data_IF_144203809135
#
_entry.id   IF_144203809135
#
_cell.length_a   1.000
_cell.length_b   1.000
_cell.length_c   1.000
_cell.angle_alpha   90.00
_cell.angle_beta   90.00
_cell.angle_gamma   90.00
#
_symmetry.space_group_name_H-M   'P 1'
#
loop_
_entity.id
_entity.type
_entity.pdbx_description
1 polymer ?
#
# COMPACT_ATOMS: atom_id res chain seq x y z
N UNK A 1 34.41 45.74 17.61
CA UNK A 1 34.28 44.43 17.69
C UNK A 1 33.92 43.71 18.66
N UNK A 2 32.92 43.35 19.06
CA UNK A 2 32.18 43.30 20.20
C UNK A 2 31.74 41.84 19.73
N UNK A 3 32.22 40.65 20.54
CA UNK A 3 31.93 39.25 20.36
C UNK A 3 31.15 39.03 21.12
N UNK A 4 29.79 38.69 20.66
CA UNK A 4 28.38 38.16 21.36
C UNK A 4 28.70 36.36 21.33
N UNK A 5 29.00 36.19 22.87
CA UNK A 5 29.28 35.24 23.17
C UNK A 5 27.73 34.07 23.24
N UNK A 6 28.15 33.54 22.73
CA UNK A 6 27.28 32.10 22.28
C UNK A 6 26.97 31.24 23.20
N UNK A 7 26.28 31.44 24.04
CA UNK A 7 26.29 31.15 25.72
C UNK A 7 25.43 29.34 25.35
N UNK A 8 26.09 28.43 25.27
CA UNK A 8 25.52 27.38 25.51
C UNK A 8 25.02 27.22 26.45
N UNK A 9 23.83 26.80 26.76
CA UNK A 9 22.94 26.40 27.66
C UNK A 9 22.93 25.04 27.93
N UNK A 10 23.36 25.21 29.31
CA UNK A 10 23.68 23.56 30.07
C UNK A 10 22.06 23.29 30.30
N UNK A 11 22.10 21.82 30.05
CA UNK A 11 20.88 21.37 30.61
C UNK A 11 20.37 21.05 31.69
N UNK A 12 19.37 21.77 31.88
CA UNK A 12 18.52 21.89 33.44
C UNK A 12 18.41 20.79 34.15
N UNK A 13 19.05 20.40 35.32
CA UNK A 13 19.48 19.09 36.27
C UNK A 13 18.11 18.69 36.24
N UNK A 14 17.10 19.26 36.89
CA UNK A 14 15.63 19.35 37.23
C UNK A 14 14.98 20.21 36.99
N UNK A 15 13.42 19.50 36.61
CA UNK A 15 12.59 19.87 36.34
C UNK A 15 11.11 19.93 37.50
N UNK A 16 10.89 20.93 38.30
CA UNK A 16 10.09 20.76 39.31
C UNK A 16 8.36 21.67 38.61
N UNK A 17 7.43 21.46 39.41
CA UNK A 17 5.94 21.73 39.24
C UNK A 17 5.67 21.90 38.01
N UNK A 18 5.29 20.71 37.27
CA UNK A 18 5.02 20.28 35.81
C UNK A 18 3.58 20.54 36.38
N UNK A 19 3.00 19.82 37.22
CA UNK A 19 1.55 19.91 37.68
C UNK A 19 1.30 21.27 37.76
N UNK A 20 1.43 22.66 38.21
CA UNK A 20 1.38 23.52 38.72
C UNK A 20 0.81 24.62 37.28
N UNK A 21 2.06 24.07 35.86
CA UNK A 21 1.57 24.76 34.97
C UNK A 21 0.13 24.75 34.17
N UNK A 22 -0.41 25.81 33.39
CA UNK A 22 -1.56 25.97 33.23
C UNK A 22 -1.60 24.84 31.90
N UNK A 23 -2.67 24.41 31.22
CA UNK A 23 -2.79 23.54 29.90
C UNK A 23 -2.28 23.98 28.90
N UNK A 24 -2.15 25.25 28.47
CA UNK A 24 -1.69 25.95 27.38
C UNK A 24 -0.34 26.28 27.75
N UNK A 25 0.33 26.15 28.84
CA UNK A 25 2.17 25.71 28.53
C UNK A 25 2.39 24.55 28.53
N UNK A 26 1.69 23.62 29.15
CA UNK A 26 2.24 21.99 29.15
C UNK A 26 1.22 21.50 27.50
N UNK A 27 0.52 22.04 27.00
CA UNK A 27 0.30 21.46 25.34
C UNK A 27 1.29 22.58 24.05
N UNK A 28 1.98 23.45 24.87
CA UNK A 28 2.85 24.33 24.14
C UNK A 28 4.43 23.45 24.15
N UNK A 29 4.54 22.92 25.71
CA UNK A 29 5.51 22.08 25.75
C UNK A 29 5.70 20.32 24.31
N UNK A 30 4.49 20.21 24.75
CA UNK A 30 3.88 18.46 24.36
C UNK A 30 4.29 18.67 23.13
N UNK A 31 3.55 19.76 22.37
CA UNK A 31 3.82 19.95 20.59
C UNK A 31 5.61 19.37 20.14
N UNK A 32 6.13 19.74 21.29
CA UNK A 32 7.96 19.69 21.16
C UNK A 32 8.30 18.39 21.18
N UNK A 33 7.62 17.58 22.19
CA UNK A 33 7.80 16.37 22.61
C UNK A 33 7.85 15.23 21.17
N UNK A 34 8.97 14.44 21.05
CA UNK A 34 8.91 13.13 20.29
C UNK A 34 7.79 12.57 20.60
N UNK A 35 7.23 11.26 19.48
CA UNK A 35 6.01 10.29 19.31
C UNK A 35 6.37 9.22 20.64
N UNK A 36 7.09 9.19 21.07
CA UNK A 36 7.78 7.89 22.14
C UNK A 36 7.19 8.80 23.33
N UNK A 37 8.21 10.00 23.69
CA UNK A 37 7.80 10.55 25.09
C UNK A 37 6.14 10.81 25.50
N UNK A 38 5.68 11.41 24.32
CA UNK A 38 3.97 12.08 24.45
C UNK A 38 3.04 10.90 24.71
N UNK A 39 3.76 9.54 24.43
CA UNK A 39 2.97 8.26 24.40
C UNK A 39 2.91 7.32 25.54
N UNK A 40 4.48 7.78 26.52
CA UNK A 40 4.47 7.68 27.63
C UNK A 40 4.00 8.88 28.42
N UNK A 41 3.89 9.89 28.22
CA UNK A 41 3.18 11.55 29.13
C UNK A 41 1.82 10.93 28.94
N UNK A 42 1.58 10.79 28.07
CA UNK A 42 -0.17 9.93 27.99
C UNK A 42 -0.71 9.00 28.98
N UNK A 43 0.63 8.16 29.61
CA UNK A 43 -0.06 6.97 30.80
C UNK A 43 0.52 7.16 31.96
N UNK A 44 0.79 9.28 32.29
CA UNK A 44 1.07 9.89 33.87
C UNK A 44 -0.03 9.77 34.50
N UNK A 45 -1.43 10.74 33.84
CA UNK A 45 -2.72 10.52 34.30
C UNK A 45 -3.30 11.37 33.49
N UNK A 46 -4.76 10.94 34.03
CA UNK A 46 -6.04 11.49 33.68
C UNK A 46 -6.04 12.95 32.46
N UNK A 47 -5.17 14.26 33.21
CA UNK A 47 -5.11 14.98 32.78
C UNK A 47 -3.54 15.42 31.64
N UNK A 48 -2.98 14.42 31.80
CA UNK A 48 -2.19 14.50 30.62
C UNK A 48 -2.40 13.94 29.43
N UNK A 49 -3.45 12.70 29.49
CA UNK A 49 -3.51 12.19 28.52
C UNK A 49 -4.73 12.62 27.87
N UNK A 50 -5.44 13.60 28.47
CA UNK A 50 -6.53 14.43 27.46
C UNK A 50 -5.46 15.69 27.02
N UNK A 51 -4.80 16.05 27.43
CA UNK A 51 -3.52 16.89 26.84
C UNK A 51 -3.03 17.01 25.44
N UNK A 52 -2.57 15.26 25.72
CA UNK A 52 -1.84 14.70 24.38
C UNK A 52 -3.24 14.39 24.01
N UNK A 53 -4.06 13.82 24.14
CA UNK A 53 -5.28 13.32 23.04
C UNK A 53 -5.63 14.20 22.31
N UNK A 54 -5.68 16.03 22.92
CA UNK A 54 -6.13 16.78 21.94
C UNK A 54 -5.05 16.91 21.00
N UNK A 55 -3.70 16.87 21.02
CA UNK A 55 -3.01 16.83 20.05
C UNK A 55 -2.89 16.25 18.57
N UNK A 56 -2.59 16.77 17.73
CA UNK A 56 -2.98 15.40 16.13
C UNK A 56 -1.46 15.85 15.71
N UNK A 57 -0.63 14.33 15.65
CA UNK A 57 0.10 14.39 14.88
C UNK A 57 0.91 13.76 13.99
N UNK A 58 1.64 13.91 13.34
CA UNK A 58 2.21 13.39 11.59
C UNK A 58 3.45 12.18 11.89
N UNK A 59 2.59 11.32 11.52
CA UNK A 59 4.02 10.13 10.72
C UNK A 59 4.09 9.84 9.27
N UNK A 60 4.98 9.68 9.15
CA UNK A 60 5.75 9.49 8.06
C UNK A 60 5.46 8.15 7.38
N UNK A 61 5.29 7.44 8.51
CA UNK A 61 4.93 5.29 7.82
C UNK A 61 4.77 5.30 8.99
N UNK A 62 3.82 4.40 9.09
CA UNK A 62 3.31 3.02 9.65
C UNK A 62 2.85 1.99 9.09
N UNK A 63 3.40 0.80 9.48
CA UNK A 63 3.31 -0.64 8.77
C UNK A 63 3.23 -1.79 9.85
N UNK A 64 2.12 -2.19 9.91
CA UNK A 64 2.00 -3.57 10.10
C UNK A 64 2.38 -4.48 9.80
N UNK A 65 3.15 -5.40 9.60
CA UNK A 65 3.92 -6.52 8.74
C UNK A 65 4.10 -8.12 9.22
N UNK A 66 3.46 -8.73 8.00
CA UNK A 66 3.62 -10.06 8.79
C UNK A 66 4.68 -11.26 8.70
N UNK A 67 4.80 -11.94 8.72
CA UNK A 67 5.85 -12.36 7.89
C UNK A 67 5.23 -13.29 6.35
N UNK A 68 5.44 -12.43 5.21
CA UNK A 68 5.01 -12.53 3.91
C UNK A 68 4.96 -14.16 3.42
N UNK A 69 4.05 -14.54 2.48
CA UNK A 69 3.78 -16.06 2.19
C UNK A 69 5.28 -16.97 2.36
N UNK A 70 5.44 -17.40 3.23
CA UNK A 70 6.66 -18.57 3.06
C UNK A 70 5.74 -19.32 2.52
N UNK A 71 6.34 -20.50 2.01
CA UNK A 71 5.38 -21.74 0.94
C UNK A 71 4.08 -22.24 1.91
N UNK A 72 2.84 -22.71 1.43
CA UNK A 72 1.62 -23.18 2.07
C UNK A 72 1.51 -24.40 3.13
N UNK A 73 3.43 -24.76 2.73
CA UNK A 73 3.29 -26.35 3.50
C UNK A 73 4.58 -25.69 4.74
N UNK A 74 4.98 -24.73 4.13
CA UNK A 74 5.55 -24.14 6.34
C UNK A 74 4.77 -24.28 7.30
N UNK A 75 5.21 -24.96 8.27
CA UNK A 75 4.49 -24.88 9.62
C UNK A 75 4.84 -23.32 9.85
N UNK A 76 3.73 -22.13 9.61
CA UNK A 76 3.85 -20.87 9.64
C UNK A 76 3.06 -20.78 10.92
N UNK A 77 3.20 -20.04 12.22
CA UNK A 77 2.80 -19.71 13.36
C UNK A 77 1.78 -19.07 12.59
N UNK A 78 -0.10 -19.79 13.37
CA UNK A 78 -0.91 -19.41 13.10
C UNK A 78 -1.03 -18.24 14.13
N UNK A 79 -1.42 -17.03 14.12
CA UNK A 79 -1.85 -15.74 14.46
C UNK A 79 -0.53 -14.50 14.25
N UNK A 80 -0.86 -14.25 15.66
CA UNK A 80 0.40 -12.50 15.71
C UNK A 80 1.73 -12.77 15.96
N UNK A 81 2.18 -13.74 16.21
CA UNK A 81 3.27 -14.27 16.34
C UNK A 81 4.41 -14.54 15.01
N UNK A 82 5.46 -13.31 15.13
CA UNK A 82 6.44 -12.64 14.62
C UNK A 82 5.37 -11.76 13.41
N UNK A 83 4.73 -10.89 14.20
CA UNK A 83 4.25 -9.70 13.84
C UNK A 83 5.12 -8.47 14.16
N UNK A 84 5.33 -7.48 13.08
CA UNK A 84 6.33 -5.90 13.62
C UNK A 84 5.35 -5.05 13.36
N UNK A 85 5.01 -4.19 14.18
CA UNK A 85 4.24 -2.52 14.17
C UNK A 85 5.78 -2.25 13.79
N UNK A 86 5.69 -1.04 12.77
CA UNK A 86 7.06 -0.25 12.88
C UNK A 86 5.87 1.16 12.61
N UNK A 87 7.12 1.72 13.30
CA UNK A 87 6.41 3.51 13.19
C UNK A 87 7.67 4.14 12.68
N UNK A 88 7.60 5.46 11.97
CA UNK A 88 8.28 6.58 11.63
C UNK A 88 7.77 7.69 11.87
N UNK A 89 8.00 8.57 13.14
CA UNK A 89 7.69 9.98 13.30
C UNK A 89 8.12 11.00 11.84
N UNK A 90 7.17 11.95 11.80
CA UNK A 90 7.49 12.75 10.53
C UNK A 90 8.80 13.70 11.02
N UNK A 91 8.95 14.34 12.79
CA UNK A 91 9.75 14.85 12.81
C UNK A 91 11.20 14.37 12.77
N UNK A 92 11.40 13.23 12.64
CA UNK A 92 12.59 12.24 12.86
C UNK A 92 12.62 11.07 12.04
N UNK A 93 12.20 11.35 10.64
CA UNK A 93 11.94 10.13 9.90
C UNK A 93 13.41 8.73 9.69
N UNK A 94 14.69 9.02 10.24
CA UNK A 94 15.68 8.75 10.50
C UNK A 94 15.11 7.44 11.39
N UNK A 95 14.44 7.79 12.90
CA UNK A 95 14.24 6.99 13.86
C UNK A 95 12.61 6.15 13.52
N UNK A 96 13.36 4.93 13.01
CA UNK A 96 12.11 3.88 12.91
C UNK A 96 12.04 2.99 14.56
N UNK A 97 10.70 3.51 15.14
CA UNK A 97 10.46 2.76 16.18
C UNK A 97 9.80 1.03 15.68
N UNK A 98 10.34 0.20 15.82
CA UNK A 98 10.00 -1.55 15.65
C UNK A 98 9.63 -1.97 16.87
N UNK A 99 8.41 -2.45 17.00
CA UNK A 99 7.70 -3.45 18.13
C UNK A 99 7.20 -4.62 17.37
N UNK A 100 8.06 -5.33 17.64
CA UNK A 100 8.10 -7.25 17.22
C UNK A 100 7.08 -7.49 18.46
N UNK A 101 5.69 -8.45 18.17
CA UNK A 101 4.79 -9.08 18.46
C UNK A 101 5.09 -10.67 18.93
N UNK A 102 4.93 -10.58 19.94
CA UNK A 102 6.05 -12.07 20.19
C UNK A 102 4.84 -13.30 21.08
N UNK A 103 3.52 -12.56 21.66
CA UNK A 103 1.95 -13.49 21.64
C UNK A 103 1.26 -12.77 21.19
N UNK A 104 -0.36 -13.45 21.85
CA UNK A 104 -1.56 -12.83 21.69
C UNK A 104 -1.49 -11.63 22.43
N UNK A 105 -1.27 -12.17 23.95
CA UNK A 105 -1.71 -11.61 25.13
C UNK A 105 -1.19 -10.30 24.70
N UNK A 106 0.16 -9.36 24.41
CA UNK A 106 0.50 -8.63 24.36
C UNK A 106 0.29 -7.40 23.57
N UNK A 107 -0.18 -8.51 22.23
CA UNK A 107 -1.15 -7.51 21.12
C UNK A 107 -2.01 -7.09 21.71
N UNK A 108 -2.91 -7.32 22.27
CA UNK A 108 -4.04 -6.91 22.83
C UNK A 108 -4.23 -6.10 24.03
N UNK A 109 -2.98 -6.76 25.01
CA UNK A 109 -2.81 -5.30 26.26
C UNK A 109 -1.99 -4.17 25.87
N UNK A 110 -1.02 -4.37 24.57
CA UNK A 110 -0.01 -3.08 24.45
C UNK A 110 -0.42 -2.55 23.11
N UNK A 111 -0.43 -3.40 22.35
CA UNK A 111 0.18 -3.16 20.75
C UNK A 111 -1.48 -2.62 20.19
N UNK A 112 -2.31 -3.53 20.10
CA UNK A 112 -3.59 -2.78 20.06
C UNK A 112 -4.02 -1.42 20.42
N UNK A 113 -3.80 -0.77 21.48
CA UNK A 113 -4.29 0.26 22.05
C UNK A 113 -3.48 1.28 21.61
N UNK A 114 -2.00 0.86 21.52
CA UNK A 114 -1.56 1.73 20.84
C UNK A 114 -1.30 1.93 19.02
N UNK A 115 -2.19 1.04 18.38
CA UNK A 115 -2.67 0.96 16.98
C UNK A 115 -3.95 1.61 16.86
N UNK A 116 -4.79 1.63 18.03
CA UNK A 116 -5.87 2.47 17.83
C UNK A 116 -5.71 3.74 18.52
N UNK A 117 -5.06 4.47 19.03
CA UNK A 117 -4.73 5.69 19.50
C UNK A 117 -3.53 5.92 18.39
N UNK A 118 -3.21 5.18 17.51
CA UNK A 118 -2.23 5.99 16.03
C UNK A 118 -3.54 6.39 14.84
N UNK A 119 -3.91 5.64 14.81
CA UNK A 119 -5.08 5.55 13.62
C UNK A 119 -6.18 6.55 13.87
N UNK A 120 -6.63 6.99 15.38
CA UNK A 120 -7.59 7.68 15.76
C UNK A 120 -7.02 9.02 15.73
N UNK A 121 -5.79 9.41 16.01
CA UNK A 121 -5.04 10.64 16.57
C UNK A 121 -3.87 11.20 15.71
N UNK A 122 -3.55 10.33 14.42
CA UNK A 122 -2.29 10.91 13.87
C UNK A 122 -3.00 11.15 12.28
N UNK A 123 -2.41 11.90 11.48
CA UNK A 123 -2.36 12.30 10.24
C UNK A 123 -0.89 11.18 9.67
N UNK A 124 -1.32 9.98 8.72
CA UNK A 124 -0.44 9.57 8.42
C UNK A 124 0.00 9.81 6.84
N UNK A 125 1.27 9.41 6.49
CA UNK A 125 1.74 9.69 5.13
C UNK A 125 1.47 8.52 4.30
N UNK A 126 2.44 7.59 5.20
CA UNK A 126 1.99 6.20 4.16
C UNK A 126 1.72 5.02 6.00
N UNK A 127 0.39 4.39 5.50
CA UNK A 127 0.02 3.50 5.77
C UNK A 127 -0.04 1.96 5.42
N UNK A 128 0.64 1.26 5.43
CA UNK A 128 0.51 -0.30 4.75
C UNK A 128 0.05 -1.69 6.06
N UNK A 129 -0.92 -2.03 5.69
CA UNK A 129 -1.29 -3.47 6.50
C UNK A 129 -1.43 -4.71 5.62
N UNK A 130 -0.68 -5.64 6.53
CA UNK A 130 -0.75 -6.95 5.70
C UNK A 130 -1.95 -7.92 6.54
N UNK A 131 -2.02 -8.99 5.40
CA UNK A 131 -3.33 -9.79 6.57
C UNK A 131 -2.63 -10.15 7.28
N UNK A 132 -3.33 -10.88 8.42
CA UNK A 132 -3.18 -11.73 9.57
C UNK A 132 -4.14 -12.95 9.10
N UNK A 133 -3.33 -13.53 8.83
CA UNK A 133 -3.33 -15.67 9.16
C UNK A 133 -4.56 -15.69 10.64
N UNK A 134 -5.04 -16.37 10.11
CA UNK A 134 -6.75 -16.89 11.25
C UNK A 134 -7.12 -15.47 12.14
N UNK A 135 -6.99 -14.40 11.51
CA UNK A 135 -7.99 -13.19 12.22
C UNK A 135 -8.17 -12.43 10.96
N UNK A 136 -8.76 -11.24 11.29
CA UNK A 136 -9.35 -10.45 10.38
C UNK A 136 -9.78 -9.46 11.54
N UNK A 137 -9.02 -8.02 10.59
CA UNK A 137 -8.61 -6.74 11.21
C UNK A 137 -10.27 -5.69 11.81
N UNK A 138 -10.90 -6.50 10.39
CA UNK A 138 -12.26 -5.26 11.01
C UNK A 138 -12.86 -6.24 12.30
N UNK A 139 -12.83 -7.36 12.41
CA UNK A 139 -13.05 -8.13 13.87
C UNK A 139 -11.85 -7.41 14.96
N UNK A 140 -10.67 -7.57 14.55
CA UNK A 140 -9.88 -6.94 15.76
C UNK A 140 -10.10 -5.48 16.21
N UNK A 141 -10.09 -4.58 15.18
CA UNK A 141 -10.47 -3.15 15.29
C UNK A 141 -11.75 -2.57 15.05
N UNK A 142 -12.37 -3.30 15.19
CA UNK A 142 -13.78 -3.16 14.27
C UNK A 142 -14.62 -2.47 15.99
N UNK A 143 -14.78 -2.69 16.89
CA UNK A 143 -15.01 -1.71 17.93
C UNK A 143 -14.08 -0.76 18.48
N UNK A 144 -13.15 -1.07 17.85
CA UNK A 144 -12.47 0.45 18.75
C UNK A 144 -12.70 1.50 17.43
N UNK A 145 -12.72 1.36 16.28
CA UNK A 145 -12.89 2.23 15.35
C UNK A 145 -14.31 2.66 14.64
N UNK A 146 -14.86 2.05 15.21
CA UNK A 146 -16.43 2.44 14.28
C UNK A 146 -16.87 2.94 13.61
N UNK A 147 -17.11 4.39 14.21
CA UNK A 147 -16.63 5.60 13.78
C UNK A 147 -15.58 6.36 12.87
N UNK A 148 -14.43 6.01 13.40
CA UNK A 148 -13.17 6.49 13.26
C UNK A 148 -12.84 6.89 11.44
N UNK A 149 -12.84 8.17 11.05
CA UNK A 149 -12.15 8.37 10.01
C UNK A 149 -10.82 8.35 9.60
N UNK A 150 -10.06 8.01 9.12
CA UNK A 150 -8.83 7.80 8.95
C UNK A 150 -7.93 8.84 8.25
N UNK A 151 -6.81 9.27 9.15
CA UNK A 151 -6.32 10.54 8.23
C UNK A 151 -5.11 9.72 7.33
N UNK A 152 -5.15 9.32 6.26
CA UNK A 152 -4.15 8.49 5.58
C UNK A 152 -4.22 9.03 4.43
N UNK A 153 -2.58 9.63 4.07
CA UNK A 153 -2.61 9.87 2.84
C UNK A 153 -2.42 8.90 1.83
N UNK A 154 -1.46 7.63 2.27
CA UNK A 154 -1.18 7.02 1.16
C UNK A 154 -1.47 5.49 1.71
N UNK A 155 -2.34 4.34 1.51
CA UNK A 155 -3.14 3.08 2.02
C UNK A 155 -2.62 2.15 1.34
N UNK A 156 -1.95 0.93 1.72
CA UNK A 156 -1.60 0.28 1.28
C UNK A 156 -1.84 -1.29 1.64
N UNK A 157 -2.95 -1.88 1.43
CA UNK A 157 -3.45 -3.10 1.93
C UNK A 157 -2.70 -4.39 1.19
N UNK A 158 -2.18 -5.17 1.37
CA UNK A 158 -1.11 -6.29 0.94
C UNK A 158 -1.97 -7.71 1.60
N UNK A 159 -2.06 -8.76 0.60
CA UNK A 159 -2.97 -9.88 0.88
C UNK A 159 -3.86 -9.80 1.19
N UNK A 160 -4.87 -8.82 1.76
CA UNK A 160 -6.20 -8.37 2.56
C UNK A 160 -7.31 -9.14 1.94
N UNK A 161 -8.39 -9.97 3.04
CA UNK A 161 -9.64 -10.16 2.43
C UNK A 161 -10.37 -9.29 2.41
N UNK A 162 -11.59 -9.24 1.52
CA UNK A 162 -12.73 -8.40 1.23
C UNK A 162 -13.14 -7.92 2.21
N UNK A 163 -13.29 -8.23 3.68
CA UNK A 163 -14.11 -7.12 4.44
C UNK A 163 -13.27 -6.37 5.22
N UNK A 164 -11.48 -7.07 5.47
CA UNK A 164 -10.58 -5.80 5.45
C UNK A 164 -9.88 -5.39 4.36
N UNK A 165 -10.68 -5.31 3.38
CA UNK A 165 -10.41 -4.18 2.51
C UNK A 165 -11.63 -3.29 2.47
N UNK A 166 -12.99 -3.61 2.50
CA UNK A 166 -13.90 -2.74 3.01
C UNK A 166 -13.77 -1.99 4.07
N UNK A 167 -14.05 -2.56 5.44
CA UNK A 167 -13.49 -2.05 6.27
C UNK A 167 -12.20 -0.74 6.21
N UNK A 168 -10.93 -1.19 5.56
CA UNK A 168 -9.96 0.06 5.54
C UNK A 168 -10.20 1.27 4.87
N UNK A 169 -10.87 0.54 3.50
CA UNK A 169 -11.10 1.48 2.37
C UNK A 169 -12.03 2.67 2.74
N UNK A 170 -13.87 2.08 3.44
CA UNK A 170 -14.09 2.65 3.82
C UNK A 170 -14.55 3.77 5.34
N UNK A 171 -13.22 3.61 5.47
CA UNK A 171 -13.21 5.15 6.56
C UNK A 171 -11.75 5.14 6.05
N UNK A 172 -11.12 5.68 5.22
CA UNK A 172 -10.85 6.63 4.41
C UNK A 172 -10.40 7.85 4.86
N UNK A 173 -9.88 9.31 4.16
CA UNK A 173 -10.33 10.57 5.02
C UNK A 173 -10.43 10.89 3.60
N UNK A 174 -10.88 12.51 3.03
CA UNK A 174 -10.66 12.90 2.16
C UNK A 174 -9.40 13.50 1.77
N UNK A 175 -8.37 13.47 2.51
CA UNK A 175 -6.93 13.79 2.44
C UNK A 175 -6.22 12.61 1.52
N UNK A 176 -7.20 11.13 1.66
CA UNK A 176 -6.29 10.10 0.98
C UNK A 176 -5.90 10.46 -0.68
N UNK A 177 -4.77 10.45 -1.23
CA UNK A 177 -4.76 10.55 -2.95
C UNK A 177 -4.11 8.88 -3.05
N UNK A 178 -3.94 8.17 -2.52
CA UNK A 178 -3.38 7.03 -3.34
C UNK A 178 -3.63 6.01 -2.16
N UNK A 179 -4.12 4.47 -2.74
CA UNK A 179 -4.66 3.10 -2.43
C UNK A 179 -4.13 2.52 -3.46
N UNK A 180 -3.26 1.35 -3.16
CA UNK A 180 -2.43 0.34 -3.04
C UNK A 180 -3.52 -1.23 -2.60
N UNK A 181 -3.77 -2.02 -3.30
CA UNK A 181 -4.57 -3.19 -3.13
C UNK A 181 -4.26 -4.06 -3.77
N UNK A 182 -4.15 -5.54 -2.95
CA UNK A 182 -4.23 -7.05 -4.03
C UNK A 182 -5.34 -7.75 -3.87
N UNK A 183 -5.43 -8.08 -5.64
CA UNK A 183 -6.65 -8.39 -5.20
C UNK A 183 -6.96 -10.33 -5.80
N UNK A 184 -6.25 -10.56 -5.62
CA UNK A 184 -5.67 -12.01 -6.14
C UNK A 184 -6.40 -12.91 -4.42
N UNK A 185 -6.78 -12.26 -3.39
CA UNK A 185 -6.60 -12.60 -2.26
C UNK A 185 -7.85 -13.29 -1.83
N UNK A 186 -8.79 -13.25 -3.33
CA UNK A 186 -10.45 -13.33 -3.01
C UNK A 186 -10.98 -13.89 -4.67
N UNK A 187 -11.27 -14.61 -4.46
CA UNK A 187 -12.38 -15.32 -5.73
C UNK A 187 -13.12 -14.08 -6.30
N UNK A 188 -13.75 -13.34 -5.28
CA UNK A 188 -14.90 -12.09 -5.64
C UNK A 188 -14.32 -10.43 -5.02
N UNK A 189 -13.16 -9.99 -5.41
CA UNK A 189 -12.41 -8.79 -5.08
C UNK A 189 -13.74 -7.52 -5.13
N UNK A 190 -13.96 -6.77 -4.06
CA UNK A 190 -15.44 -5.98 -3.88
C UNK A 190 -15.08 -4.83 -5.17
N UNK A 191 -14.68 -4.60 -6.05
CA UNK A 191 -14.27 -3.70 -7.14
C UNK A 191 -15.32 -2.64 -6.91
N UNK A 192 -16.36 -3.28 -7.43
CA UNK A 192 -18.02 -2.44 -7.77
C UNK A 192 -18.06 -1.65 -6.59
N UNK A 193 -18.53 -1.68 -5.15
CA UNK A 193 -18.20 -1.42 -3.95
C UNK A 193 -17.26 -0.23 -4.17
N UNK A 194 -15.83 -0.47 -4.02
CA UNK A 194 -14.67 0.47 -4.12
C UNK A 194 -15.07 1.07 -5.36
N UNK A 195 -15.63 0.94 -6.55
CA UNK A 195 -15.80 1.94 -7.57
C UNK A 195 -17.20 3.19 -6.81
N UNK A 196 -17.99 2.45 -5.75
CA UNK A 196 -18.82 3.56 -5.53
C UNK A 196 -18.45 4.23 -4.35
N UNK A 197 -16.83 3.60 -4.21
CA UNK A 197 -16.92 4.89 -3.33
C UNK A 197 -16.11 6.23 -3.41
N UNK A 198 -16.52 7.66 -3.32
CA UNK A 198 -15.66 8.79 -3.47
C UNK A 198 -14.87 8.92 -3.31
N UNK A 199 -14.12 8.62 -2.04
CA UNK A 199 -12.61 8.68 -1.80
C UNK A 199 -11.48 7.83 -2.91
N UNK A 200 -12.12 6.80 -3.33
CA UNK A 200 -11.52 5.90 -3.98
C UNK A 200 -11.18 6.42 -5.55
N UNK A 201 -12.38 6.96 -5.99
CA UNK A 201 -12.68 7.40 -7.53
C UNK A 201 -12.05 8.99 -7.62
N UNK A 202 -12.09 9.09 -6.79
CA UNK A 202 -11.21 10.85 -6.58
C UNK A 202 -9.96 10.69 -6.17
N UNK A 203 -9.26 9.38 -5.46
CA UNK A 203 -7.96 9.46 -5.48
C UNK A 203 -6.72 9.39 -6.66
N UNK A 204 -5.90 10.54 -6.38
CA UNK A 204 -4.99 10.66 -7.58
C UNK A 204 -4.50 9.62 -8.14
N UNK A 205 -4.34 8.14 -7.13
CA UNK A 205 -3.90 6.99 -7.65
C UNK A 205 -4.74 5.63 -6.78
N UNK A 206 -4.43 5.28 -7.91
CA UNK A 206 -5.54 3.49 -7.37
C UNK A 206 -4.74 2.37 -8.16
N UNK A 207 -4.22 1.81 -7.32
CA UNK A 207 -3.43 0.33 -7.39
C UNK A 207 -3.99 -0.91 -6.85
N UNK A 208 -3.90 -1.81 -8.20
CA UNK A 208 -5.00 -2.87 -7.64
C UNK A 208 -4.08 -4.21 -8.33
N UNK A 209 -3.12 -4.92 -7.67
CA UNK A 209 -1.94 -5.82 -8.06
C UNK A 209 -3.59 -7.23 -8.82
N UNK A 210 -3.10 -8.07 -9.65
CA UNK A 210 -3.96 -9.15 -9.36
C UNK A 210 -5.33 -9.33 -9.76
N UNK A 211 -5.91 -8.21 -10.45
CA UNK A 211 -7.43 -7.97 -10.43
C UNK A 211 -8.02 -8.39 -11.15
N UNK A 212 -8.97 -10.00 -11.24
CA UNK A 212 -9.57 -10.63 -12.12
C UNK A 212 -10.91 -9.97 -12.99
N UNK A 213 -11.53 -8.91 -12.34
CA UNK A 213 -12.23 -8.07 -13.08
C UNK A 213 -11.93 -7.45 -14.30
N UNK A 214 -12.39 -7.91 -15.19
CA UNK A 214 -12.42 -7.57 -17.11
C UNK A 214 -13.01 -6.21 -17.15
N UNK A 215 -13.85 -5.50 -16.49
CA UNK A 215 -14.62 -3.97 -16.84
C UNK A 215 -14.08 -3.25 -16.10
N UNK A 216 -13.37 -3.34 -14.85
CA UNK A 216 -13.07 -2.46 -13.74
C UNK A 216 -12.22 -0.83 -14.68
N UNK A 217 -11.74 -0.83 -15.44
CA UNK A 217 -10.72 -0.07 -16.10
C UNK A 217 -11.96 0.74 -16.99
N UNK A 218 -12.89 0.41 -17.68
CA UNK A 218 -13.79 1.41 -18.20
C UNK A 218 -14.85 1.55 -17.83
N UNK A 219 -15.27 0.66 -16.62
CA UNK A 219 -16.28 1.38 -15.52
C UNK A 219 -15.30 2.58 -14.51
N UNK A 220 -14.32 2.56 -14.38
CA UNK A 220 -13.31 3.78 -13.50
C UNK A 220 -13.13 4.71 -14.56
N UNK A 221 -13.06 4.63 -15.84
CA UNK A 221 -12.90 5.26 -17.23
C UNK A 221 -13.91 6.58 -17.14
N UNK A 222 -15.11 5.59 -16.97
CA UNK A 222 -16.89 6.63 -17.63
C UNK A 222 -17.12 7.36 -16.19
N UNK A 223 -16.57 7.14 -14.88
CA UNK A 223 -16.94 7.92 -13.87
C UNK A 223 -15.97 9.51 -13.83
N UNK A 224 -14.63 9.03 -14.21
CA UNK A 224 -13.75 10.19 -14.40
C UNK A 224 -13.78 11.28 -15.32
N UNK A 225 -14.78 10.65 -16.11
CA UNK A 225 -15.63 11.75 -17.50
C UNK A 225 -16.84 12.04 -16.95
N UNK A 226 -17.46 11.46 -15.70
CA UNK A 226 -18.57 12.24 -15.51
C UNK A 226 -18.02 13.56 -14.46
N UNK A 227 -17.00 12.93 -13.77
CA UNK A 227 -16.71 13.77 -12.38
C UNK A 227 -15.68 14.53 -12.94
N UNK A 228 -15.21 14.56 -14.18
CA UNK A 228 -14.53 15.98 -15.01
C UNK A 228 -13.03 15.38 -13.70
N UNK A 229 -12.52 14.61 -13.69
CA UNK A 229 -11.40 14.40 -12.59
C UNK A 229 -10.17 15.06 -13.22
N UNK A 230 -9.00 15.08 -12.21
CA UNK A 230 -8.13 16.09 -12.51
C UNK A 230 -7.04 15.60 -12.83
N UNK A 231 -6.85 16.13 -14.21
CA UNK A 231 -5.25 15.63 -14.76
C UNK A 231 -4.35 14.95 -13.46
N UNK A 232 -3.50 13.47 -14.32
CA UNK A 232 -2.63 13.17 -13.27
C UNK A 232 -3.71 11.97 -12.65
N UNK A 233 -4.43 11.98 -12.59
CA UNK A 233 -5.82 10.51 -11.68
C UNK A 233 -5.40 9.66 -12.59
N UNK A 234 -4.80 8.32 -11.70
CA UNK A 234 -4.04 7.24 -12.52
C UNK A 234 -4.94 6.01 -11.96
N UNK A 235 -4.69 5.27 -12.53
CA UNK A 235 -4.99 3.88 -12.19
C UNK A 235 -4.08 2.35 -12.77
N UNK A 236 -3.82 1.75 -12.19
CA UNK A 236 -2.43 0.94 -12.38
C UNK A 236 -3.08 -0.72 -11.79
N UNK A 237 -3.44 -1.64 -13.18
CA UNK A 237 -3.89 -2.42 -12.22
C UNK A 237 -3.10 -3.87 -13.01
N UNK A 238 -2.47 -5.00 -12.56
CA UNK A 238 -2.10 -6.19 -12.89
C UNK A 238 -2.77 -7.39 -13.18
N UNK A 239 -2.88 -8.14 -13.98
CA UNK A 239 -3.54 -9.24 -14.35
C UNK A 239 -5.06 -8.85 -15.33
N UNK A 240 -4.28 -8.91 -16.10
CA UNK A 240 -4.85 -7.96 -17.64
C UNK A 240 -5.06 -9.14 -17.96
N UNK A 241 -6.57 -9.78 -18.50
CA UNK A 241 -6.77 -10.89 -19.69
C UNK A 241 -6.49 -10.11 -20.96
N UNK A 242 -5.95 -10.31 -22.16
CA UNK A 242 -5.42 -10.17 -23.41
C UNK A 242 -6.50 -9.11 -24.05
N UNK A 243 -8.08 -9.62 -23.90
CA UNK A 243 -9.57 -8.53 -23.87
C UNK A 243 -9.30 -7.84 -23.03
N UNK A 244 -8.92 -6.45 -22.40
CA UNK A 244 -9.26 -5.63 -21.50
C UNK A 244 -9.37 -4.20 -22.80
N UNK A 245 -8.06 -4.27 -23.60
CA UNK A 245 -8.16 -3.20 -24.41
C UNK A 245 -9.08 -3.23 -25.40
N UNK A 246 -9.47 -4.26 -25.99
CA UNK A 246 -10.68 -4.78 -27.07
C UNK A 246 -12.34 -4.04 -26.82
N UNK A 247 -12.79 -4.69 -25.14
CA UNK A 247 -13.48 -4.07 -24.33
C UNK A 247 -13.69 -2.53 -24.09
N UNK A 248 -12.61 -2.01 -23.68
CA UNK A 248 -12.36 -0.44 -23.70
C UNK A 248 -12.84 0.30 -25.13
N UNK A 249 -11.96 -0.11 -26.12
CA UNK A 249 -12.33 0.16 -27.16
C UNK A 249 -13.93 0.06 -27.28
N UNK A 250 -14.61 -0.83 -27.60
CA UNK A 250 -15.56 -1.42 -28.32
C UNK A 250 -16.82 -0.21 -27.06
N UNK A 251 -16.34 -0.25 -25.39
CA UNK A 251 -17.46 0.68 -25.05
C UNK A 251 -17.23 2.13 -25.61
N UNK A 252 -16.26 2.83 -25.67
CA UNK A 252 -16.15 3.91 -25.94
C UNK A 252 -15.70 4.56 -27.19
N UNK A 253 -15.77 3.92 -28.64
CA UNK A 253 -15.69 3.80 -30.06
C UNK A 253 -16.09 5.31 -30.54
N UNK A 254 -17.43 5.86 -29.77
CA UNK A 254 -17.74 7.23 -30.23
C UNK A 254 -16.43 8.28 -29.85
N UNK A 255 -15.59 8.20 -28.86
CA UNK A 255 -14.15 9.01 -28.77
C UNK A 255 -13.52 8.82 -28.75
N UNK A 256 -12.95 7.68 -29.35
CA UNK A 256 -11.55 7.18 -29.37
C UNK A 256 -10.84 8.43 -30.74
N UNK A 257 -9.65 8.52 -29.73
CA UNK A 257 -8.81 9.46 -31.01
C UNK A 257 -7.35 8.73 -31.55
N UNK A 258 -7.09 7.65 -30.81
CA UNK A 258 -6.11 6.82 -31.10
C UNK A 258 -6.03 5.50 -30.77
N UNK A 259 -5.61 4.81 -31.35
CA UNK A 259 -6.05 3.08 -31.25
C UNK A 259 -4.71 2.55 -31.35
N UNK A 260 -4.15 1.30 -30.84
CA UNK A 260 -3.64 0.49 -31.21
C UNK A 260 -3.34 -0.86 -30.55
N UNK A 261 -2.77 -1.81 -30.32
CA UNK A 261 -2.95 -2.82 -29.67
C UNK A 261 -2.37 -2.76 -28.27
N UNK A 262 -1.37 -1.80 -27.71
CA UNK A 262 -0.74 -1.68 -26.81
C UNK A 262 -1.43 -0.02 -26.17
N UNK A 263 -2.47 0.59 -26.28
CA UNK A 263 -2.51 2.28 -25.96
C UNK A 263 -3.96 2.73 -27.27
N UNK A 264 -4.56 3.20 -26.23
CA UNK A 264 -5.76 3.53 -26.60
C UNK A 264 -6.22 5.05 -25.99
N UNK A 265 -6.52 6.14 -26.66
CA UNK A 265 -6.84 7.50 -26.15
C UNK A 265 -8.03 8.05 -26.85
N UNK A 266 -9.01 8.25 -25.20
CA UNK A 266 -10.31 8.72 -25.86
C UNK A 266 -10.32 10.07 -25.44
N UNK A 267 -11.37 10.69 -25.83
CA UNK A 267 -11.62 12.18 -25.60
C UNK A 267 -12.65 11.90 -24.38
N UNK A 268 -12.52 13.30 -23.39
CA UNK A 268 -13.56 13.77 -22.33
C UNK A 268 -14.25 14.41 -22.56
N UNK A 269 -15.35 14.60 -21.66
CA UNK A 269 -16.77 15.63 -21.97
C UNK A 269 -15.71 17.10 -21.61
N UNK A 270 -14.87 17.35 -21.03
CA UNK A 270 -13.68 18.46 -20.85
C UNK A 270 -12.86 18.79 -22.17
N UNK A 271 -13.04 19.31 -23.06
CA UNK A 271 -11.99 19.04 -24.06
C UNK A 271 -10.77 19.39 -23.90
N UNK A 272 -10.02 19.68 -22.62
CA UNK A 272 -8.93 20.17 -22.14
C UNK A 272 -7.58 18.98 -21.63
N UNK A 273 -8.90 17.90 -21.49
CA UNK A 273 -8.44 16.14 -20.89
C UNK A 273 -8.79 15.18 -22.13
N UNK A 274 -7.87 14.37 -21.65
CA UNK A 274 -8.46 13.40 -22.62
C UNK A 274 -7.91 11.93 -21.78
N UNK A 275 -8.47 10.57 -21.72
CA UNK A 275 -8.21 9.56 -21.20
C UNK A 275 -7.16 8.55 -21.75
N UNK A 276 -5.86 7.66 -20.95
CA UNK A 276 -4.89 7.62 -22.11
C UNK A 276 -5.07 5.65 -21.23
N UNK A 277 -5.26 5.03 -22.19
CA UNK A 277 -5.09 3.64 -21.65
C UNK A 277 -4.11 2.90 -22.21
N UNK A 278 -2.91 2.34 -21.72
CA UNK A 278 -1.69 2.08 -22.04
C UNK A 278 -1.28 0.56 -21.17
N UNK A 279 -1.02 -0.19 -22.25
CA UNK A 279 -0.19 -1.88 -22.13
C UNK A 279 1.23 -1.66 -21.98
N UNK A 280 1.79 -2.04 -20.73
CA UNK A 280 2.95 -1.87 -20.34
C UNK A 280 3.81 -3.01 -21.10
N UNK A 281 5.22 -2.19 -21.68
CA UNK A 281 5.45 -3.27 -22.81
C UNK A 281 6.23 -4.52 -21.66
N UNK A 282 6.65 -5.57 -22.59
CA UNK A 282 6.74 -6.75 -21.72
C UNK A 282 7.98 -6.98 -20.52
N UNK A 283 6.49 -7.26 -19.47
CA UNK A 283 7.65 -7.67 -18.12
C UNK A 283 7.16 -9.22 -17.96
N UNK A 284 8.37 -9.87 -17.32
CA UNK A 284 8.34 -11.19 -17.15
C UNK A 284 6.93 -12.27 -16.79
N UNK A 285 6.22 -11.71 -16.23
CA UNK A 285 5.00 -12.29 -15.08
C UNK A 285 3.73 -11.91 -15.24
N UNK A 286 3.58 -10.05 -15.56
CA UNK A 286 2.47 -10.04 -15.79
C UNK A 286 2.44 -8.47 -16.50
N UNK A 287 2.01 -8.27 -17.14
CA UNK A 287 1.71 -6.93 -18.08
C UNK A 287 0.78 -5.98 -16.93
N UNK A 288 1.35 -4.85 -16.49
CA UNK A 288 0.48 -3.97 -16.24
C UNK A 288 -0.06 -3.15 -17.56
N UNK A 289 -1.46 -2.88 -16.99
CA UNK A 289 -2.44 -1.80 -17.90
C UNK A 289 -2.29 -0.74 -16.88
N UNK A 290 -2.26 0.53 -17.19
CA UNK A 290 -2.33 1.89 -16.75
C UNK A 290 -3.04 2.63 -17.39
N UNK A 291 -4.58 3.32 -17.12
CA UNK A 291 -5.57 4.34 -17.25
C UNK A 291 -5.06 5.58 -16.65
N UNK A 292 -4.82 6.81 -17.22
CA UNK A 292 -4.83 7.59 -16.63
C UNK A 292 -5.36 9.21 -17.34
N UNK A 293 -5.67 10.03 -16.62
CA UNK A 293 -6.72 11.50 -17.05
C UNK A 293 -5.18 12.47 -17.40
N UNK A 294 -4.88 12.39 -19.11
CA UNK A 294 -3.71 13.06 -19.21
C UNK A 294 -4.34 14.42 -19.54
N UNK A 295 -4.02 15.91 -20.12
CA UNK A 295 -4.04 16.96 -21.03
C UNK A 295 -4.46 16.53 -22.21
N UNK A 296 -5.22 17.47 -23.29
CA UNK A 296 -5.33 17.19 -24.27
C UNK A 296 -4.31 17.28 -25.78
N UNK A 297 -3.36 18.39 -25.26
CA UNK A 297 -2.13 19.03 -25.35
C UNK A 297 -0.92 18.03 -24.91
N UNK A 298 -0.93 16.93 -24.27
CA UNK A 298 0.41 16.50 -23.71
C UNK A 298 0.72 15.42 -25.51
N UNK A 299 2.10 15.85 -25.46
CA UNK A 299 2.56 14.92 -27.01
C UNK A 299 3.15 13.45 -26.23
N UNK A 300 3.31 12.66 -27.01
CA UNK A 300 3.55 10.85 -27.51
C UNK A 300 4.73 10.69 -26.31
N UNK A 301 5.84 11.69 -26.74
CA UNK A 301 7.00 11.30 -26.25
C UNK A 301 6.69 11.60 -24.00
N UNK A 302 5.90 12.84 -23.96
CA UNK A 302 5.81 12.96 -22.53
C UNK A 302 5.37 11.83 -21.80
N UNK A 303 4.33 10.83 -22.68
CA UNK A 303 4.08 9.78 -21.67
C UNK A 303 4.36 8.19 -22.00
N UNK A 304 5.81 8.64 -22.59
CA UNK A 304 6.17 7.36 -22.96
C UNK A 304 6.33 6.60 -21.84
N UNK A 305 7.01 6.96 -20.75
CA UNK A 305 7.29 6.46 -19.50
C UNK A 305 6.05 5.62 -18.84
N UNK A 306 4.71 6.15 -19.07
CA UNK A 306 3.40 5.52 -18.61
C UNK A 306 3.42 3.85 -19.04
N UNK A 307 3.60 3.92 -17.29
CA UNK A 307 3.19 1.74 -17.71
C UNK A 307 4.92 1.50 -16.72
N UNK A 308 5.71 2.05 -16.73
CA UNK A 308 7.22 1.61 -16.05
C UNK A 308 6.66 1.63 -14.50
N UNK A 309 6.00 0.21 -14.10
CA UNK A 309 5.21 -0.41 -12.87
C UNK A 309 6.35 -0.98 -12.49
N UNK A 310 7.31 -1.07 -12.08
CA UNK A 310 8.29 -2.06 -11.37
C UNK A 310 7.74 -2.88 -9.90
N UNK A 311 7.18 -4.08 -9.92
CA UNK A 311 6.40 -4.47 -8.72
C UNK A 311 8.14 -4.63 -7.99
N UNK A 312 8.33 -3.80 -6.94
CA UNK A 312 9.52 -4.33 -6.16
C UNK A 312 9.36 -5.41 -5.33
N UNK A 313 8.55 -6.16 -5.46
CA UNK A 313 8.64 -7.35 -4.79
C UNK A 313 9.14 -8.53 -5.89
N UNK A 314 10.07 -9.01 -5.37
CA UNK A 314 10.81 -10.17 -6.09
C UNK A 314 10.09 -11.48 -5.84
N UNK A 315 9.42 -11.66 -6.87
CA UNK A 315 8.42 -13.18 -6.35
C UNK A 315 9.05 -13.58 -6.25
N UNK A 316 9.21 -14.57 -4.98
CA UNK A 316 9.84 -15.70 -4.64
C UNK A 316 9.76 -16.67 -5.48
N UNK A 317 10.95 -17.34 -5.90
CA UNK A 317 10.85 -18.59 -7.31
C UNK A 317 10.31 -19.41 -6.99
N UNK A 318 9.21 -19.97 -5.67
CA UNK A 318 7.84 -20.82 -6.02
C UNK A 318 6.89 -20.52 -6.08
N UNK A 319 6.28 -18.67 -5.97
CA UNK A 319 5.21 -18.21 -7.11
C UNK A 319 6.23 -18.72 -8.71
N UNK A 320 6.79 -18.38 -8.85
CA UNK A 320 7.66 -18.76 -10.15
C UNK A 320 7.52 -20.08 -10.48
N UNK A 321 7.68 -21.10 -9.97
CA UNK A 321 7.56 -22.62 -10.14
C UNK A 321 6.08 -23.09 -10.12
N UNK A 322 5.28 -21.83 -9.18
CA UNK A 322 3.98 -22.64 -8.84
C UNK A 322 3.17 -21.88 -10.44
N UNK A 323 3.54 -21.32 -11.15
CA UNK A 323 3.40 -20.34 -12.36
C UNK A 323 3.48 -21.99 -13.29
N UNK A 324 4.63 -22.36 -13.20
CA UNK A 324 5.05 -23.54 -14.49
C UNK A 324 4.53 -24.71 -13.70
N UNK A 325 3.87 -25.31 -12.80
CA UNK A 325 3.04 -26.82 -12.78
C UNK A 325 1.29 -26.00 -12.34
N UNK A 326 0.85 -25.42 -12.60
CA UNK A 326 -0.26 -25.09 -12.93
C UNK A 326 -0.88 -25.38 -14.67
N UNK A 327 -1.67 -26.33 -14.80
CA UNK A 327 -2.23 -26.92 -15.75
C UNK A 327 -2.40 -25.69 -17.00
N UNK A 328 -2.35 -24.46 -17.38
CA UNK A 328 -3.11 -23.78 -17.82
C UNK A 328 -2.15 -23.00 -18.78
N UNK A 329 -1.49 -22.88 -19.71
CA UNK A 329 -0.39 -22.79 -20.39
C UNK A 329 -1.27 -23.06 -21.76
N UNK A 330 -2.17 -21.62 -21.79
CA UNK A 330 -3.09 -21.93 -23.52
C UNK A 330 -2.02 -21.54 -24.54
N UNK A 331 -2.34 -22.16 -25.09
CA UNK A 331 -1.56 -22.32 -26.68
C UNK A 331 -0.76 -20.70 -27.43
N UNK A 332 -2.00 -20.12 -26.94
CA UNK A 332 -1.28 -18.38 -27.33
C UNK A 332 -0.53 -17.43 -26.43
N UNK A 333 0.24 -17.98 -25.36
CA UNK A 333 0.83 -17.46 -24.27
C UNK A 333 1.97 -17.65 -25.27
N UNK A 334 2.75 -17.29 -25.91
CA UNK A 334 4.64 -17.37 -26.44
C UNK A 334 5.41 -17.16 -25.58
N UNK A 335 5.12 -17.93 -24.29
CA UNK A 335 6.32 -18.64 -23.54
C UNK A 335 6.93 -20.13 -23.71
N UNK A 336 7.72 -19.31 -25.34
CA UNK A 336 8.67 -20.85 -26.28
C UNK A 336 8.78 -21.11 -25.04
N UNK A 337 8.67 -22.63 -24.99
CA UNK A 337 9.45 -24.07 -24.69
C UNK A 337 10.61 -23.83 -24.27
N UNK A 338 11.26 -23.58 -24.89
CA UNK A 338 12.98 -22.99 -24.96
C UNK A 338 13.30 -21.91 -23.58
N UNK A 339 12.34 -21.39 -22.98
CA UNK A 339 12.22 -20.64 -21.52
C UNK A 339 12.31 -21.27 -20.39
N UNK A 340 11.64 -22.69 -20.37
CA UNK A 340 11.00 -23.74 -20.07
C UNK A 340 12.19 -24.18 -19.79
N UNK A 341 12.59 -24.99 -20.96
CA UNK A 341 14.02 -25.95 -20.76
C UNK A 341 15.03 -25.26 -20.46
N UNK A 342 15.58 -24.09 -20.93
CA UNK A 342 16.47 -23.01 -20.01
C UNK A 342 16.45 -22.96 -18.70
N UNK A 343 14.98 -22.37 -17.91
CA UNK A 343 15.17 -23.23 -16.73
C UNK A 343 14.93 -24.48 -16.10
N UNK A 344 14.93 -25.25 -17.06
CA UNK A 344 15.00 -26.67 -16.13
C UNK A 344 16.03 -27.00 -15.75
N UNK A 345 17.23 -26.97 -17.16
CA UNK A 345 18.73 -26.91 -17.34
C UNK A 345 18.91 -26.22 -15.95
N UNK A 346 18.67 -24.90 -15.84
CA UNK A 346 19.35 -24.22 -14.24
C UNK A 346 19.17 -24.43 -13.43
N UNK A 347 17.87 -25.11 -12.63
CA UNK A 347 17.66 -25.64 -11.99
C UNK A 347 17.96 -27.03 -11.21
N UNK A 348 18.27 -27.76 -12.80
CA UNK A 348 18.95 -29.08 -12.32
C UNK A 348 20.91 -28.88 -12.28
N UNK A 349 21.53 -27.80 -12.88
CA UNK A 349 22.38 -27.39 -12.56
C UNK A 349 22.95 -27.01 -11.07
N UNK A 350 21.82 -26.23 -10.63
CA UNK A 350 21.66 -25.73 -9.06
C UNK A 350 21.43 -27.10 -8.46
N UNK A 351 21.11 -27.97 -8.64
CA UNK A 351 21.05 -29.25 -7.89
C UNK A 351 22.08 -30.14 -7.52
N UNK A 352 22.96 -30.00 -9.52
CA UNK A 352 23.69 -30.54 -9.59
C UNK A 352 24.76 -30.22 -8.60
N UNK A 353 25.11 -28.60 -8.48
CA UNK A 353 26.54 -27.82 -7.62
C UNK A 353 26.14 -28.13 -6.53
N UNK A 354 24.72 -27.94 -5.64
CA UNK A 354 24.68 -28.46 -4.38
C UNK A 354 24.63 -29.88 -3.89
N UNK A 355 24.40 -30.52 -4.80
CA UNK A 355 25.11 -31.88 -4.37
C UNK A 355 26.68 -32.14 -4.30
N UNK A 356 27.27 -31.86 -5.42
CA UNK A 356 28.59 -31.81 -5.63
C UNK A 356 29.13 -30.95 -4.40
N UNK A 357 28.72 -30.13 -4.09
CA UNK A 357 29.34 -29.33 -2.92
C UNK A 357 29.15 -29.79 -1.48
N UNK A 358 27.91 -31.18 -1.30
CA UNK A 358 27.64 -31.79 -0.25
C UNK A 358 28.40 -32.96 0.01
N UNK A 359 29.01 -33.30 -1.54
CA UNK A 359 29.60 -34.84 -1.14
C UNK A 359 31.21 -34.46 -1.24
N UNK A 360 31.62 -33.19 -2.05
CA UNK A 360 32.92 -33.29 -2.01
C UNK A 360 33.81 -31.81 -1.36
N UNK A 361 32.67 -30.78 -0.44
CA UNK A 361 32.85 -30.08 0.53
C UNK A 361 33.21 -30.53 1.99
N UNK A 362 33.15 -31.83 2.32
CA UNK A 362 33.88 -32.22 3.43
C UNK A 362 35.18 -32.36 2.94
N UNK A 363 35.69 -31.81 3.17
CA UNK A 363 37.42 -31.87 3.06
C UNK A 363 38.09 -30.69 4.27
#
# INVERSE_FOLDING_TARGET
MGNKSSSVQQPLDSFSHWNDLPPELKSACIKHLDFKTRFLLRSTSRAERALVDNQKFCLEHVQIKGLLPYPVNALIPTGFDEQKLTIVPSSHPETAIVIRIRNLTRFFETVLPLLVFILTRSVINEFSVELIRGNDWSTILGESLQTTQLNVRSFHGVVLKNPEVTFFVTRLGPITKSIYLDGNTSNKFPIEDLMNNDIVTNARMLRIRDLTCKDAVWKLAEKWIENDSEIGTTFQVTSVHGHSIPHFVQKFRDRIIFENHDEVRITTNNPSKHILLKLARRWRVSRPLTCVVISSYMKKEEYESFGHWVSKKVMPIWEYLSFVFTDDFHEDDGLNCYSFIILLFHCLWLIITVLFKHVFGRN
#
